data_IF_816131907296
#
_entry.id   IF_816131907296
#
_cell.length_a   1.000
_cell.length_b   1.000
_cell.length_c   1.000
_cell.angle_alpha   90.00
_cell.angle_beta   90.00
_cell.angle_gamma   90.00
#
_symmetry.space_group_name_H-M   'P 1'
#
loop_
_entity.id
_entity.type
_entity.pdbx_description
1 polymer ?
#
# COMPACT_ATOMS: atom_id res chain seq x y z
N UNK A 1 -19.00 2.27 -7.43
CA UNK A 1 -18.88 0.62 -7.78
C UNK A 1 -20.06 -0.28 -7.27
N UNK A 2 -21.40 -0.62 -7.15
CA UNK A 2 -21.91 -1.52 -6.63
C UNK A 2 -21.12 -2.34 -6.03
N UNK A 3 -20.92 -2.49 -4.56
CA UNK A 3 -20.97 -3.17 -3.63
C UNK A 3 -19.23 -3.83 -3.61
N UNK A 4 -17.95 -2.83 -3.40
CA UNK A 4 -17.21 -2.27 -3.20
C UNK A 4 -16.80 -2.83 -1.98
N UNK A 5 -15.93 -3.88 -1.25
CA UNK A 5 -15.69 -4.20 -0.45
C UNK A 5 -14.16 -3.79 0.22
N UNK A 6 -14.37 -3.06 1.15
CA UNK A 6 -13.30 -2.96 1.94
C UNK A 6 -12.94 -3.96 3.06
N UNK A 7 -11.41 -4.43 2.81
CA UNK A 7 -10.61 -5.10 3.94
C UNK A 7 -10.86 -4.58 5.11
N UNK A 8 -11.33 -5.44 5.91
CA UNK A 8 -11.72 -4.92 7.32
C UNK A 8 -10.11 -4.41 8.19
N UNK A 9 -8.87 -5.48 7.32
CA UNK A 9 -7.72 -4.86 8.11
C UNK A 9 -6.50 -4.58 7.12
N UNK A 10 -5.32 -3.13 7.04
CA UNK A 10 -5.15 -2.52 5.95
C UNK A 10 -3.98 -2.02 6.71
N UNK A 11 -2.77 -1.83 5.63
CA UNK A 11 -1.13 -1.62 6.01
C UNK A 11 -1.09 -0.32 5.99
N UNK A 12 -0.90 0.57 6.98
CA UNK A 12 -0.59 1.77 6.90
C UNK A 12 0.74 2.02 6.29
N UNK A 13 0.85 3.19 5.35
CA UNK A 13 2.43 3.07 4.52
C UNK A 13 3.59 4.68 5.08
N UNK A 14 2.90 5.68 6.50
CA UNK A 14 3.28 6.48 6.88
C UNK A 14 4.90 6.02 7.33
N UNK A 15 5.51 6.09 6.79
CA UNK A 15 7.10 5.80 7.20
C UNK A 15 7.66 6.79 8.56
N UNK A 16 7.17 7.97 8.81
CA UNK A 16 7.58 8.91 9.74
C UNK A 16 9.03 9.16 9.31
N UNK A 17 9.64 9.64 10.28
CA UNK A 17 10.85 9.87 9.50
C UNK A 17 12.42 9.03 10.02
N UNK A 18 11.75 7.87 10.67
CA UNK A 18 12.25 6.65 10.82
C UNK A 18 12.62 5.70 9.93
N UNK A 19 12.38 5.69 8.94
CA UNK A 19 12.02 4.12 7.73
C UNK A 19 11.98 5.01 6.12
N UNK A 20 12.70 4.99 5.39
CA UNK A 20 12.98 5.14 3.69
C UNK A 20 11.89 4.96 3.13
N UNK A 21 11.73 5.71 1.56
CA UNK A 21 10.67 4.97 1.00
C UNK A 21 10.61 3.62 0.31
N UNK A 22 11.99 3.16 0.59
CA UNK A 22 12.33 1.79 0.03
C UNK A 22 11.84 1.27 0.81
N UNK A 23 12.17 1.39 2.11
CA UNK A 23 12.03 0.36 3.90
C UNK A 23 10.33 0.40 3.91
N UNK A 24 9.59 1.28 3.17
CA UNK A 24 8.27 1.32 3.39
C UNK A 24 7.54 0.64 2.16
N UNK A 25 8.64 0.77 1.06
CA UNK A 25 7.70 -0.49 -0.32
C UNK A 25 8.27 -1.78 0.18
N UNK A 26 9.40 -2.08 0.82
CA UNK A 26 9.44 -3.39 0.99
C UNK A 26 8.63 -4.49 2.08
N UNK A 27 7.99 -3.07 3.24
CA UNK A 27 7.41 -3.51 4.22
C UNK A 27 5.59 -3.54 3.60
N UNK A 28 5.46 -3.31 2.12
CA UNK A 28 4.30 -3.28 1.39
C UNK A 28 4.34 -4.58 0.47
N UNK A 29 5.49 -4.89 0.36
CA UNK A 29 5.63 -6.09 -0.63
C UNK A 29 5.74 -7.51 0.34
N UNK A 30 6.16 -7.17 1.70
CA UNK A 30 5.74 -8.21 2.60
C UNK A 30 4.45 -8.40 2.77
N UNK A 31 3.86 -7.80 3.48
CA UNK A 31 2.44 -7.35 3.61
C UNK A 31 1.38 -8.35 2.82
N UNK A 32 1.67 -7.82 1.47
CA UNK A 32 1.41 -7.99 -0.03
C UNK A 32 0.95 -10.18 0.25
N UNK A 33 2.50 -10.44 0.31
CA UNK A 33 3.18 -11.88 0.37
C UNK A 33 2.16 -12.42 1.59
N UNK A 34 2.17 -11.78 3.31
CA UNK A 34 1.33 -11.88 4.12
C UNK A 34 -0.16 -11.98 4.12
N UNK A 35 -0.69 -11.79 3.21
CA UNK A 35 -2.39 -11.89 2.73
C UNK A 35 -2.58 -10.74 2.73
N UNK A 36 -2.25 -9.60 3.00
CA UNK A 36 -2.76 -8.17 3.05
C UNK A 36 -3.76 -7.67 1.36
N UNK A 37 -4.89 -7.28 1.63
CA UNK A 37 -5.37 -6.49 0.50
C UNK A 37 -5.32 -5.12 0.50
N UNK A 38 -5.66 -4.31 1.41
CA UNK A 38 -5.58 -2.99 1.96
C UNK A 38 -4.34 -2.34 2.20
N UNK A 39 -4.44 -1.88 1.19
CA UNK A 39 -2.61 -0.57 0.73
C UNK A 39 -3.29 0.99 1.55
N UNK A 40 -2.86 1.41 2.58
CA UNK A 40 -3.44 3.22 3.25
C UNK A 40 -2.54 4.27 2.26
N UNK A 41 -2.35 4.72 1.83
CA UNK A 41 -1.39 5.55 1.19
C UNK A 41 -2.21 7.45 1.86
N UNK A 42 -1.09 8.30 1.24
CA UNK A 42 -1.39 9.34 0.91
C UNK A 42 -0.22 10.16 0.28
N UNK A 43 -0.47 11.37 -0.25
CA UNK A 43 0.52 12.11 -1.39
C UNK A 43 1.75 12.87 -0.21
N UNK A 44 1.41 13.21 0.86
CA UNK A 44 1.82 13.47 2.24
C UNK A 44 3.08 12.98 2.21
N UNK A 45 2.81 11.67 2.34
CA UNK A 45 4.32 10.74 2.95
C UNK A 45 4.91 10.28 1.98
N UNK A 46 5.28 10.96 0.70
CA UNK A 46 6.05 11.13 -0.05
C UNK A 46 7.38 9.75 -1.12
N UNK A 47 6.27 8.68 -0.57
CA UNK A 47 6.90 7.15 -1.09
C UNK A 47 5.50 6.21 -1.75
N UNK A 48 4.49 6.99 -2.43
CA UNK A 48 3.57 6.39 -3.78
C UNK A 48 4.55 5.58 -4.49
N UNK A 49 5.86 5.92 -5.09
CA UNK A 49 6.26 5.58 -5.95
C UNK A 49 6.83 4.37 -5.26
N UNK A 50 7.27 4.59 -4.76
CA UNK A 50 8.59 2.59 -4.03
C UNK A 50 7.02 2.18 -3.38
N UNK A 51 5.91 2.03 -3.27
CA UNK A 51 4.82 1.71 -2.92
C UNK A 51 4.34 1.10 -4.33
N UNK A 52 4.23 1.59 -5.25
CA UNK A 52 3.47 1.69 -6.39
C UNK A 52 4.48 0.56 -7.41
N UNK A 53 5.37 0.61 -6.64
CA UNK A 53 6.90 -0.55 -7.92
C UNK A 53 6.24 -1.86 -6.36
N UNK A 54 6.15 -1.58 -5.02
CA UNK A 54 5.69 -3.43 -5.10
C UNK A 54 5.12 -3.59 -4.98
N UNK A 55 3.83 -2.75 -4.80
CA UNK A 55 2.50 -4.05 -5.31
C UNK A 55 2.99 -4.36 -6.83
N UNK A 56 3.77 -3.65 -7.66
CA UNK A 56 4.06 -4.41 -9.33
C UNK A 56 4.55 -5.79 -9.07
N UNK A 57 5.73 -5.83 -7.79
CA UNK A 57 6.84 -6.80 -7.70
C UNK A 57 5.88 -7.91 -6.82
N UNK A 58 4.80 -7.76 -6.07
CA UNK A 58 3.73 -8.86 -5.27
C UNK A 58 3.67 -9.57 -6.18
N UNK A 59 2.82 -9.35 -7.66
CA UNK A 59 2.40 -10.39 -8.76
C UNK A 59 1.15 -10.40 -7.87
N UNK A 60 0.29 -9.72 -7.58
CA UNK A 60 -1.14 -9.65 -6.43
C UNK A 60 -1.97 -8.87 -7.90
N UNK A 61 -3.09 -9.71 -8.65
CA UNK A 61 -3.65 -8.97 -9.75
C UNK A 61 -4.34 -7.62 -8.74
N UNK A 62 -4.56 -6.61 -9.51
CA UNK A 62 -5.24 -4.82 -9.46
C UNK A 62 -6.25 -5.10 -8.48
N UNK A 63 -7.17 -5.89 -9.10
CA UNK A 63 -8.28 -5.76 -8.77
C UNK A 63 -8.75 -6.67 -7.24
N UNK A 64 -7.74 -7.54 -6.85
CA UNK A 64 -7.80 -7.84 -5.51
C UNK A 64 -7.19 -6.85 -4.37
N UNK A 65 -6.49 -5.44 -4.25
CA UNK A 65 -5.84 -4.45 -3.61
C UNK A 65 -6.94 -3.21 -3.58
N UNK A 66 -7.24 -3.52 -2.42
CA UNK A 66 -8.00 -1.80 -2.12
C UNK A 66 -6.65 -0.93 -1.95
N UNK A 67 -6.47 0.42 -3.02
CA UNK A 67 -5.28 1.11 -2.41
C UNK A 67 -6.06 2.45 -1.92
N UNK A 68 -5.73 2.91 -1.14
CA UNK A 68 -6.92 4.44 -0.65
C UNK A 68 -5.42 5.28 -0.61
N UNK A 69 -5.70 6.53 -1.17
CA UNK A 69 -4.61 7.49 -0.89
C UNK A 69 -5.58 8.84 -0.85
N UNK A 70 -5.00 9.99 0.18
CA UNK A 70 -5.33 11.63 0.07
C UNK A 70 -4.74 12.25 -0.53
N UNK A 71 -6.08 13.46 -0.67
CA UNK A 71 -4.87 14.92 -1.33
C UNK A 71 -4.84 15.36 -0.52
N UNK A 72 -3.95 16.43 -0.85
CA UNK A 72 -3.50 17.10 0.03
C UNK A 72 -2.91 18.54 -0.53
#
# INVERSE_FOLDING_TARGET
MPNSVIPKIGLGTFGSDRYSADQVGEAVENAIRAGYRHIDCAAVYGNEREVGAAIRRSGVPREELWISSKVW
#
